data_IF_986226656000
#
_entry.id   IF_986226656000
#
_cell.length_a   1.000
_cell.length_b   1.000
_cell.length_c   1.000
_cell.angle_alpha   90.00
_cell.angle_beta   90.00
_cell.angle_gamma   90.00
#
_symmetry.space_group_name_H-M   'P 1'
#
loop_
_entity.id
_entity.type
_entity.pdbx_description
1 polymer ?
#
# COMPACT_ATOMS: atom_id res chain seq x y z
N UNK A 1 -0.74 -8.16 12.96
CA UNK A 1 -1.92 -7.57 12.42
C UNK A 1 -0.90 -5.67 12.34
N UNK A 2 -0.95 -4.73 11.01
CA UNK A 2 -0.29 -3.49 11.01
C UNK A 2 -0.89 -2.97 10.74
N UNK A 3 -0.51 -1.56 11.22
CA UNK A 3 -1.55 -0.44 11.07
C UNK A 3 -1.45 0.38 9.46
N UNK A 4 -2.79 0.53 8.92
CA UNK A 4 -2.91 1.53 7.65
C UNK A 4 -3.79 2.27 7.89
N UNK A 5 -3.72 3.12 7.08
CA UNK A 5 -4.62 4.23 6.42
C UNK A 5 -5.65 3.93 5.53
N UNK A 6 -6.47 3.87 5.97
CA UNK A 6 -7.93 3.53 5.40
C UNK A 6 -9.23 4.09 4.89
N UNK A 7 -9.79 4.63 3.55
CA UNK A 7 -11.12 4.96 4.09
C UNK A 7 -11.73 4.33 3.61
N UNK A 8 -13.22 4.66 4.00
CA UNK A 8 -14.58 3.98 3.71
C UNK A 8 -15.47 5.10 2.56
N UNK A 9 -14.96 5.89 2.89
CA UNK A 9 -15.67 7.10 1.87
C UNK A 9 -15.10 8.39 1.35
N UNK A 10 -15.65 8.68 0.22
CA UNK A 10 -14.43 9.75 -0.19
C UNK A 10 -14.44 10.88 0.81
N UNK A 11 -14.10 12.25 0.84
CA UNK A 11 -13.74 13.29 1.65
C UNK A 11 -13.06 13.99 1.72
N UNK A 12 -12.74 14.75 2.95
CA UNK A 12 -11.98 15.61 3.47
C UNK A 12 -10.91 14.40 4.07
N UNK A 13 -10.33 15.67 5.43
CA UNK A 13 -9.01 14.83 5.80
C UNK A 13 -9.49 13.86 6.97
N UNK A 14 -11.02 13.90 7.44
CA UNK A 14 -11.60 13.45 8.56
C UNK A 14 -11.65 11.75 8.15
N UNK A 15 -12.26 11.72 6.55
CA UNK A 15 -12.98 10.58 6.16
C UNK A 15 -11.07 9.41 6.14
N UNK A 16 -9.96 9.57 6.40
CA UNK A 16 -8.93 8.94 6.73
C UNK A 16 -9.11 8.20 7.96
N UNK A 17 -8.93 6.78 7.93
CA UNK A 17 -9.06 5.98 9.36
C UNK A 17 -8.04 5.40 9.39
N UNK A 18 -7.08 5.19 11.04
CA UNK A 18 -6.21 4.33 10.99
C UNK A 18 -6.73 3.42 11.41
N UNK A 19 -6.09 1.96 11.23
CA UNK A 19 -6.71 1.05 11.18
C UNK A 19 -5.95 0.02 11.43
N UNK A 20 -6.08 -1.30 12.35
CA UNK A 20 -5.33 -2.34 12.15
C UNK A 20 -6.13 -3.06 10.81
N UNK A 21 -5.12 -4.28 10.15
CA UNK A 21 -5.37 -4.46 9.09
C UNK A 21 -4.32 -6.01 8.87
N UNK A 22 -5.23 -6.74 8.33
CA UNK A 22 -4.58 -7.94 8.18
C UNK A 22 -4.09 -8.29 6.45
N UNK A 23 -2.47 -8.19 6.43
CA UNK A 23 -1.73 -8.20 5.21
C UNK A 23 -2.06 -9.51 4.76
N UNK A 24 -2.33 -10.89 5.59
CA UNK A 24 -1.63 -12.02 4.39
C UNK A 24 -0.27 -12.27 3.99
N UNK A 25 -0.49 -13.34 3.47
CA UNK A 25 0.93 -13.85 1.90
C UNK A 25 0.53 -13.25 1.12
N UNK A 26 1.76 -13.18 0.66
CA UNK A 26 1.47 -12.70 -1.19
C UNK A 26 1.26 -14.12 -2.01
N UNK A 27 0.71 -13.85 -3.10
CA UNK A 27 0.28 -14.70 -4.12
C UNK A 27 1.72 -14.68 -4.95
N UNK A 28 1.32 -15.80 -6.11
CA UNK A 28 2.35 -16.05 -6.76
C UNK A 28 3.70 -15.07 -7.47
N UNK A 29 2.42 -13.87 -8.05
CA UNK A 29 3.65 -13.16 -8.44
C UNK A 29 3.54 -11.37 -7.52
N UNK A 30 3.29 -11.61 -6.57
CA UNK A 30 3.35 -10.80 -5.83
C UNK A 30 4.41 -10.90 -4.65
N UNK A 31 4.55 -9.62 -4.40
CA UNK A 31 5.63 -9.69 -2.98
C UNK A 31 5.07 -8.76 -1.78
N UNK A 32 5.50 -9.08 -0.62
CA UNK A 32 5.25 -8.57 0.93
C UNK A 32 6.18 -7.54 1.29
N UNK A 33 5.60 -6.06 1.36
CA UNK A 33 6.77 -5.64 1.33
C UNK A 33 6.54 -4.90 3.17
N UNK A 34 7.86 -4.64 4.00
CA UNK A 34 7.58 -3.65 4.80
C UNK A 34 7.93 -2.45 4.64
N UNK A 35 7.25 -1.44 4.75
CA UNK A 35 7.37 -0.24 4.33
C UNK A 35 8.31 0.72 5.68
N UNK A 36 9.51 1.24 4.62
CA UNK A 36 10.61 2.14 5.56
C UNK A 36 10.29 3.35 5.71
N UNK A 37 9.53 3.86 4.43
CA UNK A 37 9.39 5.47 3.94
C UNK A 37 8.14 5.33 2.83
N UNK A 38 7.15 6.29 3.59
CA UNK A 38 6.19 6.73 2.74
C UNK A 38 5.94 7.63 1.97
N UNK A 39 5.88 7.96 0.42
CA UNK A 39 5.51 9.33 -0.02
C UNK A 39 4.50 9.61 -0.08
N UNK A 40 4.45 10.79 0.40
CA UNK A 40 2.75 11.72 0.59
C UNK A 40 3.13 12.73 -1.13
N UNK A 41 2.32 12.47 -1.17
CA UNK A 41 1.75 13.21 -3.24
C UNK A 41 0.50 13.56 -3.11
N UNK A 42 0.79 14.80 -3.55
CA UNK A 42 -0.60 15.56 -3.98
C UNK A 42 -2.06 14.39 -4.49
N UNK A 43 -1.93 13.55 -5.48
CA UNK A 43 -2.91 12.77 -6.35
C UNK A 43 -3.31 11.90 -5.19
N UNK A 44 -2.54 12.12 -3.91
CA UNK A 44 -3.57 11.40 -2.70
C UNK A 44 -4.69 11.99 -2.54
N UNK A 45 -4.42 13.06 -2.19
CA UNK A 45 -5.90 14.17 -1.84
C UNK A 45 -7.10 13.78 -3.29
N UNK A 46 -6.67 13.63 -4.21
CA UNK A 46 -7.68 13.09 -5.62
C UNK A 46 -8.17 12.11 -5.48
N UNK A 47 -7.84 11.10 -4.24
CA UNK A 47 -7.72 9.84 -4.64
C UNK A 47 -9.06 9.89 -2.94
N UNK A 48 -8.41 10.16 -2.14
CA UNK A 48 -9.34 10.22 -0.97
C UNK A 48 -10.21 11.28 -0.92
N UNK A 49 -10.67 12.17 -2.38
CA UNK A 49 -11.66 13.44 -2.21
C UNK A 49 -12.69 13.19 -3.01
N UNK A 50 -12.03 11.92 -4.06
CA UNK A 50 -13.34 11.46 -5.23
C UNK A 50 -13.20 12.05 -6.37
N UNK A 51 -11.95 13.05 -6.44
CA UNK A 51 -11.71 13.50 -7.85
C UNK A 51 -11.58 12.05 -8.58
N UNK A 52 -10.62 11.66 -8.57
CA UNK A 52 -10.31 9.66 -9.23
C UNK A 52 -10.62 9.23 -8.33
N UNK A 53 -12.23 8.67 -8.95
CA UNK A 53 -12.88 7.59 -7.69
C UNK A 53 -12.06 6.38 -7.56
N UNK A 54 -12.13 5.70 -6.65
CA UNK A 54 -11.76 4.48 -5.76
C UNK A 54 -12.93 3.24 -5.80
N UNK A 55 -12.81 2.15 -5.66
CA UNK A 55 -13.75 1.33 -5.62
C UNK A 55 -13.33 1.54 -3.98
N UNK A 56 -13.99 1.75 -2.98
CA UNK A 56 -14.52 1.66 -1.55
C UNK A 56 -14.81 0.26 -0.74
N UNK A 57 -14.10 -0.19 0.35
CA UNK A 57 -13.00 0.96 1.11
C UNK A 57 -11.80 0.28 0.29
N UNK A 58 -10.61 1.49 0.62
CA UNK A 58 -9.36 1.58 -0.26
C UNK A 58 -8.37 2.01 1.01
N UNK A 59 -7.18 1.33 0.75
CA UNK A 59 -5.90 2.03 1.02
C UNK A 59 -5.85 3.25 -0.03
N UNK A 60 -4.51 4.18 0.61
CA UNK A 60 -4.42 5.21 -0.11
C UNK A 60 -2.94 5.30 -0.04
N UNK A 61 -2.47 6.24 -1.00
CA UNK A 61 -0.91 6.31 -1.32
C UNK A 61 -0.64 5.19 -2.45
N UNK A 62 0.53 5.90 -3.09
CA UNK A 62 0.97 5.35 -4.21
C UNK A 62 2.45 5.23 -4.22
N UNK A 63 3.44 5.63 -3.26
CA UNK A 63 4.60 5.51 -3.13
C UNK A 63 5.13 5.16 -2.06
N UNK A 64 6.19 4.21 -2.00
CA UNK A 64 7.00 3.73 -0.50
C UNK A 64 8.52 3.03 -1.07
N UNK A 65 8.87 2.81 0.30
CA UNK A 65 9.94 2.53 0.27
C UNK A 65 10.49 0.82 1.35
N UNK A 66 11.02 -0.03 1.23
CA UNK A 66 11.22 -0.72 1.96
C UNK A 66 11.71 -2.39 1.84
N UNK A 67 11.82 -2.66 2.42
CA UNK A 67 12.41 -4.23 2.59
C UNK A 67 11.29 -5.45 2.24
N UNK A 68 11.71 -6.03 1.27
CA UNK A 68 10.71 -7.47 0.87
C UNK A 68 10.76 -8.31 2.23
N UNK A 69 9.60 -8.77 2.93
CA UNK A 69 9.51 -9.91 3.91
C UNK A 69 9.35 -11.28 3.27
N UNK A 70 8.83 -11.23 1.94
CA UNK A 70 7.91 -12.37 1.59
C UNK A 70 8.11 -12.15 0.16
N UNK A 71 8.15 -13.43 -0.69
CA UNK A 71 8.04 -13.45 -2.05
C UNK A 71 7.17 -15.18 -2.65
N UNK A 72 5.95 -14.26 -3.68
CA UNK A 72 5.45 -15.07 -4.29
C UNK A 72 6.15 -16.38 -4.75
N UNK A 73 5.56 -17.16 -4.91
CA UNK A 73 6.09 -18.35 -5.41
C UNK A 73 6.94 -18.54 -7.40
N UNK A 74 6.31 -17.39 -7.88
CA UNK A 74 6.44 -17.04 -9.41
C UNK A 74 7.62 -16.20 -9.06
N UNK A 75 8.03 -15.47 -8.39
CA UNK A 75 9.00 -14.04 -7.91
C UNK A 75 10.22 -14.76 -8.29
N UNK A 76 10.69 -14.20 -9.67
CA UNK A 76 12.47 -14.79 -9.82
C UNK A 76 13.11 -13.92 -9.95
N UNK A 77 13.29 -12.76 -9.79
CA UNK A 77 14.62 -11.20 -9.97
C UNK A 77 14.11 -10.73 -8.76
N UNK A 78 13.73 -11.02 -7.32
CA UNK A 78 13.90 -10.13 -6.27
C UNK A 78 13.46 -11.02 -5.16
N UNK A 79 14.83 -10.96 -4.00
CA UNK A 79 14.90 -11.94 -2.93
C UNK A 79 13.97 -11.57 -1.26
N UNK A 80 13.72 -12.38 -0.82
CA UNK A 80 13.62 -11.81 0.85
C UNK A 80 14.87 -11.07 1.12
N UNK A 81 14.71 -9.83 1.46
CA UNK A 81 15.63 -8.60 2.03
C UNK A 81 16.34 -7.68 1.51
N UNK A 82 15.35 -7.59 -0.03
CA UNK A 82 16.24 -6.74 -0.81
C UNK A 82 15.36 -5.43 -0.70
N UNK A 83 16.26 -4.17 -1.15
CA UNK A 83 15.12 -2.70 -0.65
C UNK A 83 15.06 -3.02 -1.76
N UNK A 84 13.63 -1.95 -1.94
CA UNK A 84 13.09 -2.09 -3.22
C UNK A 84 11.61 -0.46 -3.00
N UNK A 85 11.52 0.37 -3.99
CA UNK A 85 10.45 1.32 -4.12
C UNK A 85 9.42 1.28 -4.95
N UNK A 86 8.89 1.82 -4.96
CA UNK A 86 7.44 1.95 -6.22
C UNK A 86 6.88 2.90 -5.89
N UNK A 87 6.17 3.49 -7.11
CA UNK A 87 5.51 3.97 -7.14
C UNK A 87 4.25 4.43 -7.57
N UNK A 88 3.40 3.01 -7.93
CA UNK A 88 2.19 3.37 -8.92
C UNK A 88 1.02 2.48 -8.14
N UNK A 89 0.04 2.03 -9.05
CA UNK A 89 -0.88 1.48 -8.58
C UNK A 89 -0.94 -0.13 -8.19
N UNK A 90 -1.34 -1.07 -7.23
CA UNK A 90 -2.37 -0.67 -6.77
C UNK A 90 -1.90 0.39 -5.44
N UNK A 91 -3.38 1.12 -5.15
CA UNK A 91 -3.09 2.24 -3.88
C UNK A 91 -2.90 0.82 -2.74
N UNK A 92 -2.69 1.82 -1.68
CA UNK A 92 -2.09 0.95 -0.10
C UNK A 92 -0.70 1.76 0.44
N UNK A 93 -0.10 2.54 0.05
CA UNK A 93 1.23 2.88 0.22
C UNK A 93 1.28 3.48 1.92
N UNK A 94 0.03 3.82 2.38
CA UNK A 94 0.08 4.49 3.83
C UNK A 94 -0.30 3.03 4.63
N UNK A 95 0.55 2.09 4.87
CA UNK A 95 0.39 1.20 5.35
C UNK A 95 2.09 0.77 6.24
N UNK A 96 2.03 -0.21 7.27
CA UNK A 96 3.55 -0.38 7.51
C UNK A 96 3.77 -1.61 6.96
N UNK A 97 3.15 -2.69 6.20
CA UNK A 97 3.09 -3.79 5.37
C UNK A 97 2.10 -3.48 4.00
N UNK A 98 2.35 -4.20 3.27
CA UNK A 98 1.49 -4.14 1.93
C UNK A 98 2.07 -5.03 1.00
N UNK A 99 1.04 -5.67 0.54
CA UNK A 99 1.58 -6.81 -0.96
C UNK A 99 1.34 -6.17 -2.80
N UNK A 100 2.18 -6.57 -3.08
CA UNK A 100 1.61 -5.46 -3.95
C UNK A 100 2.28 -6.50 -5.60
N UNK A 101 1.76 -6.61 -7.08
CA UNK A 101 2.58 -7.46 -8.04
C UNK A 101 4.04 -7.03 -8.26
#
# INVERSE_FOLDING_TARGET
MVKSIIISKHGGPEVLEFKDVKVGSPGPEEIKIKNLAIGLNFIDTYHRSGLYKLKLPSGIGMEGAGIIQEIGSAVKYFNKGDRVTYSQMPLGSYSEERIIP
#
